data_IF_031516804841
#
_entry.id   IF_031516804841
#
_cell.length_a   1.000
_cell.length_b   1.000
_cell.length_c   1.000
_cell.angle_alpha   90.00
_cell.angle_beta   90.00
_cell.angle_gamma   90.00
#
_symmetry.space_group_name_H-M   'P 1'
#
loop_
_entity.id
_entity.type
_entity.pdbx_description
1 polymer ?
#
# COMPACT_ATOMS: atom_id res chain seq x y z
N UNK A 1 -10.75 -43.67 40.62
CA UNK A 1 -9.67 -43.14 39.30
C UNK A 1 -10.05 -42.59 38.22
N UNK A 2 -9.80 -44.23 37.29
CA UNK A 2 -10.13 -44.42 35.77
C UNK A 2 -11.44 -43.35 35.35
N UNK A 3 -12.45 -43.22 35.94
CA UNK A 3 -13.27 -42.17 35.43
C UNK A 3 -12.83 -40.62 35.74
N UNK A 4 -12.24 -40.41 36.92
CA UNK A 4 -11.86 -38.61 37.11
C UNK A 4 -10.87 -38.91 35.74
N UNK A 5 -9.75 -39.74 35.69
CA UNK A 5 -8.63 -39.66 34.18
C UNK A 5 -9.62 -39.40 32.84
N UNK A 6 -10.62 -40.35 32.63
CA UNK A 6 -11.46 -39.98 31.41
C UNK A 6 -11.81 -38.66 31.45
N UNK A 7 -12.62 -38.42 32.71
CA UNK A 7 -13.45 -36.80 32.31
C UNK A 7 -12.11 -35.52 32.12
N UNK A 8 -10.96 -36.00 32.95
CA UNK A 8 -10.07 -34.99 32.97
C UNK A 8 -8.91 -35.05 30.97
N UNK A 9 -9.11 -36.52 30.83
CA UNK A 9 -8.86 -36.32 29.12
C UNK A 9 -9.64 -35.74 27.96
N UNK A 10 -11.29 -35.97 28.59
CA UNK A 10 -12.28 -35.31 27.41
C UNK A 10 -12.30 -33.74 28.15
N UNK A 11 -11.77 -33.26 28.96
CA UNK A 11 -11.70 -31.58 29.06
C UNK A 11 -10.41 -30.89 28.23
N UNK A 12 -9.31 -31.88 28.17
CA UNK A 12 -8.18 -31.66 27.27
C UNK A 12 -8.88 -31.55 25.57
N UNK A 13 -9.02 -32.57 25.70
CA UNK A 13 -9.24 -32.85 24.17
C UNK A 13 -10.38 -31.74 23.97
N UNK A 14 -11.68 -31.38 24.34
CA UNK A 14 -12.94 -30.07 24.38
C UNK A 14 -11.67 -28.95 24.36
N UNK A 15 -10.73 -28.20 25.05
CA UNK A 15 -10.03 -27.54 25.39
C UNK A 15 -9.32 -27.10 23.92
N UNK A 16 -8.72 -28.46 23.13
CA UNK A 16 -7.88 -28.26 22.29
C UNK A 16 -8.84 -28.13 20.81
N UNK A 17 -9.76 -28.61 20.78
CA UNK A 17 -11.02 -28.28 19.88
C UNK A 17 -11.14 -26.86 19.64
N UNK A 18 -11.55 -26.49 21.06
CA UNK A 18 -11.71 -25.37 20.71
C UNK A 18 -10.44 -23.82 20.45
N UNK A 19 -9.02 -24.01 20.84
CA UNK A 19 -7.80 -23.38 20.37
C UNK A 19 -7.70 -23.61 18.70
N UNK A 20 -7.50 -24.56 18.32
CA UNK A 20 -7.91 -25.18 16.99
C UNK A 20 -8.95 -24.77 16.26
N UNK A 21 -10.43 -24.42 16.69
CA UNK A 21 -11.00 -23.86 15.97
C UNK A 21 -11.12 -21.88 16.11
N UNK A 22 -10.45 -21.52 17.20
CA UNK A 22 -10.06 -20.31 17.28
C UNK A 22 -8.93 -19.53 16.14
N UNK A 23 -8.14 -20.91 16.09
CA UNK A 23 -6.69 -20.32 15.25
C UNK A 23 -7.09 -20.72 14.07
N UNK A 24 -8.19 -21.35 13.73
CA UNK A 24 -8.69 -21.52 11.87
C UNK A 24 -9.43 -19.95 11.34
N UNK A 25 -10.45 -20.12 12.39
CA UNK A 25 -11.08 -18.32 12.44
C UNK A 25 -9.76 -17.65 12.07
N UNK A 26 -8.48 -17.04 12.80
CA UNK A 26 -7.73 -16.37 12.55
C UNK A 26 -6.93 -16.05 11.32
N UNK A 27 -6.99 -17.59 10.69
CA UNK A 27 -5.92 -17.90 9.97
C UNK A 27 -6.49 -17.19 8.61
N UNK A 28 -8.26 -17.48 8.49
CA UNK A 28 -9.15 -17.21 7.67
C UNK A 28 -9.36 -15.81 7.30
N UNK A 29 -8.74 -14.96 8.69
CA UNK A 29 -9.53 -13.30 8.56
C UNK A 29 -7.99 -13.16 8.28
N UNK A 30 -6.42 -13.55 8.36
CA UNK A 30 -5.72 -13.05 7.99
C UNK A 30 -5.22 -13.43 6.39
N UNK A 31 -5.90 -14.45 5.81
CA UNK A 31 -5.96 -14.65 4.42
C UNK A 31 -6.66 -14.13 3.72
N UNK A 32 -7.78 -13.58 3.84
CA UNK A 32 -8.85 -12.71 3.72
C UNK A 32 -8.12 -11.25 3.18
N UNK A 33 -7.92 -11.15 4.43
CA UNK A 33 -6.70 -9.25 4.70
C UNK A 33 -5.51 -9.51 3.68
N UNK A 34 -4.93 -11.05 3.58
CA UNK A 34 -3.83 -10.90 2.34
C UNK A 34 -4.34 -10.75 1.17
N UNK A 35 -5.23 -11.39 0.82
CA UNK A 35 -6.19 -11.50 -0.39
C UNK A 35 -6.84 -10.21 -1.07
N UNK A 36 -7.05 -9.19 0.00
CA UNK A 36 -7.69 -8.06 -0.32
C UNK A 36 -6.43 -6.90 -0.38
N UNK A 37 -5.19 -7.13 0.19
CA UNK A 37 -3.67 -6.18 -0.13
C UNK A 37 -3.36 -6.56 -1.29
N UNK A 38 -3.27 -7.85 -1.72
CA UNK A 38 -3.07 -8.19 -2.91
C UNK A 38 -3.37 -7.76 -4.25
N UNK A 39 -5.07 -7.57 -3.99
CA UNK A 39 -5.72 -7.29 -5.31
C UNK A 39 -5.81 -5.66 -5.09
N UNK A 40 -5.50 -4.82 -3.92
CA UNK A 40 -5.37 -3.32 -3.46
C UNK A 40 -3.67 -3.10 -5.02
N UNK A 41 -3.00 -3.93 -4.29
CA UNK A 41 -1.38 -3.72 -4.86
C UNK A 41 -1.43 -3.72 -6.59
N UNK A 42 -2.48 -4.94 -6.97
CA UNK A 42 -2.62 -5.26 -8.46
C UNK A 42 -3.61 -3.86 -9.05
N UNK A 43 -3.94 -3.01 -8.12
CA UNK A 43 -4.90 -2.32 -9.10
C UNK A 43 -3.66 -0.83 -8.98
N UNK A 44 -3.07 -0.89 -7.78
CA UNK A 44 -2.34 0.71 -8.00
C UNK A 44 -1.42 0.07 -9.41
N UNK A 45 -0.48 -1.00 -9.59
CA UNK A 45 0.66 -1.61 -10.54
C UNK A 45 -0.62 -1.19 -12.39
N UNK A 46 -1.71 -1.64 -12.05
CA UNK A 46 -2.13 -1.63 -13.31
C UNK A 46 -2.39 -0.14 -13.62
N UNK A 47 -2.88 0.62 -12.86
CA UNK A 47 -3.11 2.29 -12.79
C UNK A 47 -1.85 2.99 -13.47
N UNK A 48 -0.80 2.64 -13.08
CA UNK A 48 0.49 2.97 -13.02
C UNK A 48 0.72 2.66 -14.48
N UNK A 49 0.70 1.51 -15.43
CA UNK A 49 0.84 1.06 -16.48
C UNK A 49 -0.35 1.85 -17.42
N UNK A 50 -1.41 2.02 -16.72
CA UNK A 50 -2.38 2.88 -17.65
C UNK A 50 -1.73 4.89 -18.03
N UNK A 51 -1.79 4.80 -16.88
CA UNK A 51 -0.62 6.11 -17.15
C UNK A 51 0.56 5.82 -17.88
N UNK A 52 1.63 5.19 -17.79
CA UNK A 52 2.70 4.67 -18.58
C UNK A 52 2.77 4.99 -20.18
N UNK A 53 0.94 4.27 -20.52
CA UNK A 53 0.88 4.46 -22.17
C UNK A 53 0.04 5.58 -22.15
N UNK A 54 -0.21 6.94 -21.54
CA UNK A 54 -0.98 7.87 -22.00
C UNK A 54 0.02 8.69 -22.19
N UNK A 55 -0.47 9.67 -23.18
CA UNK A 55 0.54 10.83 -23.42
C UNK A 55 0.53 12.07 -22.14
N UNK A 56 1.80 12.34 -22.12
CA UNK A 56 2.16 13.70 -20.78
C UNK A 56 1.32 14.44 -20.82
N UNK A 57 0.25 15.15 -20.07
CA UNK A 57 -0.61 15.90 -19.90
C UNK A 57 -1.37 16.05 -18.41
N UNK A 58 -1.54 17.28 -18.33
CA UNK A 58 -2.16 17.86 -16.99
C UNK A 58 -3.17 16.49 -16.68
N UNK A 59 -3.89 16.30 -17.26
CA UNK A 59 -4.96 14.36 -17.49
C UNK A 59 -4.05 13.55 -16.27
N UNK A 60 -3.31 13.19 -17.01
CA UNK A 60 -2.39 12.23 -16.54
C UNK A 60 -1.44 12.43 -15.48
N UNK A 61 -1.03 13.36 -14.93
CA UNK A 61 -0.58 14.02 -13.81
C UNK A 61 -1.55 13.65 -12.46
N UNK A 62 -2.97 14.15 -12.84
CA UNK A 62 -3.98 14.18 -12.00
C UNK A 62 -4.50 13.11 -11.49
N UNK A 63 -4.46 11.85 -12.85
CA UNK A 63 -4.54 10.39 -12.10
C UNK A 63 -3.33 9.83 -11.50
N UNK A 64 -2.27 10.28 -11.67
CA UNK A 64 -1.10 9.79 -10.88
C UNK A 64 -1.08 10.81 -9.50
N UNK A 65 -1.51 11.62 -9.35
CA UNK A 65 -1.88 12.41 -7.81
C UNK A 65 -2.53 11.78 -7.46
N UNK A 66 -3.92 11.13 -8.12
CA UNK A 66 -4.86 10.75 -7.27
C UNK A 66 -4.67 9.15 -6.57
N UNK A 67 -3.89 8.49 -7.38
CA UNK A 67 -3.93 7.27 -7.06
C UNK A 67 -2.73 7.15 -6.25
N UNK A 68 -1.47 7.96 -6.16
CA UNK A 68 -0.53 8.33 -5.21
C UNK A 68 -1.04 8.38 -3.78
N UNK A 69 -2.23 9.85 -3.57
CA UNK A 69 -2.83 10.06 -2.75
C UNK A 69 -3.45 9.09 -1.88
N UNK A 70 -4.32 8.25 -2.86
CA UNK A 70 -5.16 7.24 -2.08
C UNK A 70 -3.92 6.17 -1.72
N UNK A 71 -2.79 5.63 -2.28
CA UNK A 71 -1.74 5.40 -1.53
C UNK A 71 -1.03 5.28 -0.76
N UNK A 72 -1.02 6.39 -0.32
CA UNK A 72 -0.31 7.16 0.58
C UNK A 72 -1.06 7.62 1.96
N UNK A 73 -2.03 7.61 1.53
CA UNK A 73 -3.73 7.55 2.69
C UNK A 73 -3.65 6.04 3.32
N UNK A 74 -3.69 5.23 2.52
CA UNK A 74 -3.96 4.18 2.69
C UNK A 74 -2.06 2.98 3.76
N UNK A 75 -1.26 3.34 3.26
CA UNK A 75 -0.03 2.74 3.59
C UNK A 75 0.82 3.46 4.96
N UNK A 76 0.67 4.73 4.59
CA UNK A 76 1.57 5.33 5.69
C UNK A 76 0.09 6.27 6.54
N UNK A 77 -1.30 6.26 6.62
CA UNK A 77 -2.27 6.95 6.96
C UNK A 77 -2.06 8.50 7.29
N UNK A 78 -1.58 8.88 5.93
CA UNK A 78 -1.20 10.13 5.65
C UNK A 78 -2.98 10.80 5.22
N UNK A 79 -3.12 11.92 5.70
CA UNK A 79 -4.21 13.12 5.28
C UNK A 79 -4.46 13.30 3.63
N UNK A 80 -5.01 12.70 2.99
CA UNK A 80 -5.29 13.58 1.43
C UNK A 80 -4.71 14.54 1.07
N UNK A 81 -5.27 15.56 1.86
CA UNK A 81 -5.00 17.26 1.88
C UNK A 81 -3.72 17.40 2.25
N UNK A 82 -3.25 17.15 2.72
CA UNK A 82 -1.34 17.38 2.12
C UNK A 82 -0.50 17.55 1.18
N UNK A 83 -0.52 18.64 0.88
CA UNK A 83 0.27 19.10 -0.01
C UNK A 83 1.79 18.23 -0.40
N UNK A 84 2.05 18.35 -1.51
CA UNK A 84 3.32 17.51 -1.57
C UNK A 84 4.77 18.14 -1.11
N UNK A 85 4.91 19.08 -0.89
CA UNK A 85 5.69 19.62 0.04
C UNK A 85 6.00 19.52 0.85
N UNK A 86 4.56 19.07 1.77
CA UNK A 86 4.69 18.45 3.35
C UNK A 86 5.27 17.15 3.35
N UNK A 87 4.15 16.72 2.32
CA UNK A 87 4.89 14.70 1.87
C UNK A 87 6.05 14.96 1.90
N UNK A 88 6.97 15.41 1.23
CA UNK A 88 8.58 15.89 0.58
C UNK A 88 9.32 15.46 1.95
N UNK A 89 8.32 16.86 2.83
CA UNK A 89 9.47 17.39 3.93
C UNK A 89 9.15 16.04 5.33
N UNK A 90 8.05 14.89 5.33
CA UNK A 90 7.99 14.13 6.46
C UNK A 90 8.69 12.75 5.59
N UNK A 91 8.81 12.91 4.44
CA UNK A 91 9.63 11.64 4.08
C UNK A 91 10.81 11.53 4.04
N UNK A 92 11.33 12.79 3.78
CA UNK A 92 13.10 13.45 4.13
C UNK A 92 12.90 12.84 5.55
N UNK A 93 12.05 13.30 6.60
CA UNK A 93 12.56 12.87 8.21
C UNK A 93 12.49 11.76 8.73
N UNK A 94 11.66 11.13 7.86
CA UNK A 94 11.85 9.38 8.09
C UNK A 94 12.51 8.60 7.16
N UNK A 95 13.75 9.46 6.30
CA UNK A 95 14.42 8.69 5.45
C UNK A 95 14.41 7.87 4.60
N UNK A 96 13.00 8.47 4.19
CA UNK A 96 12.26 7.77 2.77
C UNK A 96 12.93 8.31 1.73
N UNK A 97 14.04 8.30 0.66
CA UNK A 97 14.35 8.83 -0.45
C UNK A 97 13.39 9.18 -1.50
N UNK A 98 13.30 7.28 -1.65
CA UNK A 98 11.79 7.37 -2.73
C UNK A 98 10.76 8.19 -3.22
N UNK A 99 10.13 8.25 -1.46
CA UNK A 99 9.50 8.71 -1.46
C UNK A 99 8.95 10.70 -1.82
N UNK A 100 10.60 11.08 -1.01
CA UNK A 100 11.02 12.13 -0.96
C UNK A 100 10.66 12.63 -2.53
N UNK A 101 11.40 12.33 -3.16
CA UNK A 101 12.14 12.70 -4.47
C UNK A 101 10.64 12.15 -5.23
N UNK A 102 9.63 11.70 -5.09
CA UNK A 102 8.49 11.07 -5.78
C UNK A 102 7.39 12.82 -5.53
N UNK A 103 7.49 12.50 -4.32
CA UNK A 103 6.64 13.80 -3.98
C UNK A 103 7.53 15.34 -4.21
N UNK A 104 8.66 15.30 -4.70
CA UNK A 104 9.30 17.30 -5.10
C UNK A 104 9.10 16.36 -6.45
N UNK A 105 9.55 15.60 -7.01
CA UNK A 105 8.48 15.98 -8.96
C UNK A 105 7.52 15.82 -8.96
N UNK A 106 6.02 15.63 -8.28
CA UNK A 106 4.96 15.35 -8.14
C UNK A 106 4.43 17.01 -7.51
N UNK A 107 5.22 17.65 -6.61
CA UNK A 107 5.31 19.20 -6.36
C UNK A 107 5.47 19.93 -7.48
N UNK A 108 6.74 19.76 -7.97
CA UNK A 108 7.21 20.06 -8.88
C UNK A 108 6.14 20.44 -10.74
N UNK A 109 5.56 19.01 -10.91
CA UNK A 109 5.01 18.94 -12.01
C UNK A 109 3.39 19.23 -11.91
N UNK A 110 2.61 19.52 -10.68
CA UNK A 110 1.94 20.59 -10.33
C UNK A 110 1.44 21.47 -10.01
N UNK A 111 2.58 22.29 -9.55
CA UNK A 111 2.76 23.96 -9.50
C UNK A 111 3.58 24.82 -10.92
N UNK A 112 4.26 23.90 -11.44
CA UNK A 112 5.06 24.95 -12.63
C UNK A 112 4.32 25.26 -13.57
N UNK A 113 4.13 26.31 -13.98
CA UNK A 113 3.87 26.93 -15.04
C UNK A 113 4.06 26.50 -16.61
N UNK A 114 4.24 25.06 -16.53
CA UNK A 114 4.64 24.59 -18.19
C UNK A 114 3.87 23.29 -18.33
N UNK A 115 4.19 23.02 -19.53
CA UNK A 115 3.58 21.81 -19.84
C UNK A 115 4.63 20.06 -19.38
N UNK A 116 4.30 19.51 -18.62
CA UNK A 116 4.96 18.46 -18.44
C UNK A 116 5.62 17.36 -19.45
N UNK A 117 6.68 17.37 -19.03
CA UNK A 117 7.79 16.41 -20.19
C UNK A 117 6.95 15.06 -20.19
N UNK A 118 7.16 14.30 -21.29
CA UNK A 118 7.34 12.53 -21.32
C UNK A 118 8.05 12.21 -20.31
N UNK A 119 9.51 12.78 -20.28
CA UNK A 119 11.08 12.00 -19.32
C UNK A 119 9.96 12.34 -18.01
N UNK A 120 9.51 13.66 -17.32
CA UNK A 120 9.22 13.63 -15.85
C UNK A 120 8.21 12.86 -15.79
N UNK A 121 7.42 12.68 -16.23
CA UNK A 121 6.28 11.67 -16.53
C UNK A 121 6.53 10.44 -16.23
N UNK A 122 7.41 10.01 -17.31
CA UNK A 122 7.99 8.30 -17.28
C UNK A 122 8.50 8.61 -15.63
N UNK A 123 9.37 9.35 -15.14
CA UNK A 123 10.32 9.50 -14.11
C UNK A 123 9.50 9.09 -12.77
N UNK A 124 8.16 10.10 -13.00
CA UNK A 124 7.41 9.74 -11.77
C UNK A 124 6.74 8.60 -11.83
N UNK A 125 6.27 8.34 -12.61
CA UNK A 125 5.42 7.03 -12.96
C UNK A 125 6.71 5.88 -12.63
N UNK A 126 7.62 6.17 -12.82
CA UNK A 126 9.04 5.24 -12.95
C UNK A 126 9.19 5.00 -10.58
N UNK A 127 9.01 5.98 -10.10
CA UNK A 127 9.39 5.98 -9.00
C UNK A 127 8.59 5.48 -8.11
N UNK A 128 6.79 5.61 -8.82
CA UNK A 128 5.80 5.71 -7.55
C UNK A 128 5.98 3.64 -8.17
N UNK A 129 6.37 3.00 -9.29
CA UNK A 129 6.26 1.77 -9.42
C UNK A 129 6.97 1.45 -8.46
N UNK A 130 8.36 1.80 -8.34
CA UNK A 130 9.47 1.30 -7.29
C UNK A 130 8.71 1.25 -5.63
N UNK A 131 7.99 2.06 -5.67
CA UNK A 131 7.60 2.45 -3.83
C UNK A 131 6.34 1.49 -3.94
N UNK A 132 5.49 1.14 -4.85
CA UNK A 132 4.43 0.41 -4.51
C UNK A 132 5.12 -1.06 -4.13
N UNK A 133 6.46 -1.33 -5.50
CA UNK A 133 7.03 -2.74 -5.25
C UNK A 133 7.79 -3.12 -3.79
N UNK A 134 8.30 -2.12 -3.82
CA UNK A 134 8.73 -1.88 -2.07
C UNK A 134 8.12 -2.58 -1.13
N UNK A 135 7.14 -1.98 -1.16
CA UNK A 135 5.85 -2.04 -0.54
C UNK A 135 5.11 -3.69 -0.51
N UNK A 136 5.00 -4.28 -1.30
CA UNK A 136 4.86 -5.56 -2.06
C UNK A 136 5.55 -6.47 -1.56
N UNK A 137 7.30 -6.32 -1.63
CA UNK A 137 8.37 -6.68 -1.10
C UNK A 137 8.18 -6.78 0.38
N UNK A 138 8.11 -6.44 0.58
CA UNK A 138 8.46 -6.23 2.90
C UNK A 138 7.20 -6.82 3.27
N UNK A 139 6.29 -8.01 2.78
CA UNK A 139 5.82 -8.89 3.42
C UNK A 139 6.37 -10.41 3.74
#
# INVERSE_FOLDING_TARGET
MLILNIISILLVIVILIVIISVLLNINRRLDEKIQLEKSRIEFYEREIKNIKKTPASEDSVKSLNDIAKEFFREKFNINSNKTYLELETMFKKEGKDKEERFCSLMNAMMYADRTVSSREMNEATGLFADIVEDYNNFK
#
